data_IF_610463383894
#
_entry.id   IF_610463383894
#
_cell.length_a   1.000
_cell.length_b   1.000
_cell.length_c   1.000
_cell.angle_alpha   90.00
_cell.angle_beta   90.00
_cell.angle_gamma   90.00
#
_symmetry.space_group_name_H-M   'P 1'
#
loop_
_entity.id
_entity.type
_entity.pdbx_description
1 polymer ?
#
# COMPACT_ATOMS: atom_id res chain seq x y z
N UNK A 1 -32.42 -6.64 22.69
CA UNK A 1 -31.45 -7.58 22.46
C UNK A 1 -31.20 -8.20 21.51
N UNK A 2 -31.13 -7.37 20.01
CA UNK A 2 -30.78 -6.96 19.39
C UNK A 2 -29.32 -6.18 19.38
N UNK A 3 -29.70 -5.53 20.21
CA UNK A 3 -28.94 -4.29 20.00
C UNK A 3 -28.09 -4.27 20.88
N UNK A 4 -28.08 -5.03 22.35
CA UNK A 4 -27.27 -5.28 22.78
C UNK A 4 -25.81 -6.23 22.48
N UNK A 5 -26.00 -6.99 21.28
CA UNK A 5 -25.42 -7.72 20.56
C UNK A 5 -24.48 -7.17 19.68
N UNK A 6 -25.13 -6.12 18.75
CA UNK A 6 -24.56 -5.29 17.88
C UNK A 6 -23.66 -3.92 18.83
N UNK A 7 -23.90 -3.81 20.15
CA UNK A 7 -23.13 -2.60 20.81
C UNK A 7 -21.82 -3.54 21.44
N UNK A 8 -21.78 -4.76 21.45
CA UNK A 8 -20.90 -5.73 21.82
C UNK A 8 -19.79 -5.80 20.80
N UNK A 9 -20.50 -6.12 19.38
CA UNK A 9 -19.66 -6.43 18.23
C UNK A 9 -18.94 -5.10 18.06
N UNK A 10 -19.51 -4.09 18.32
CA UNK A 10 -18.83 -2.67 17.94
C UNK A 10 -17.59 -2.52 18.91
N UNK A 11 -17.55 -3.09 19.88
CA UNK A 11 -16.26 -2.92 20.98
C UNK A 11 -15.52 -4.36 20.93
N UNK A 12 -15.41 -5.03 19.67
CA UNK A 12 -14.60 -6.40 19.43
C UNK A 12 -13.24 -5.87 19.24
N UNK A 13 -12.14 -5.86 19.69
CA UNK A 13 -11.24 -5.90 19.74
C UNK A 13 -10.61 -6.56 18.54
N UNK A 14 -10.46 -6.05 16.82
CA UNK A 14 -10.18 -6.58 15.73
C UNK A 14 -8.46 -6.10 15.72
N UNK A 15 -7.38 -6.42 15.67
CA UNK A 15 -6.09 -6.22 15.48
C UNK A 15 -6.41 -5.59 14.14
N UNK A 16 -5.15 -4.25 14.02
CA UNK A 16 -5.23 -3.87 12.74
C UNK A 16 -4.86 -4.54 11.86
N UNK A 17 -5.44 -4.40 10.45
CA UNK A 17 -4.94 -5.01 9.36
C UNK A 17 -3.70 -4.58 9.23
N UNK A 18 -3.00 -5.28 8.42
CA UNK A 18 -1.38 -4.89 7.41
C UNK A 18 -1.67 -5.21 6.17
N UNK A 19 -1.62 -4.07 4.97
CA UNK A 19 -1.31 -3.88 3.67
C UNK A 19 0.21 -4.39 3.16
N UNK A 20 0.13 -4.85 2.23
CA UNK A 20 1.40 -5.44 1.72
C UNK A 20 1.12 -5.50 0.29
N UNK A 21 2.15 -5.68 -0.32
CA UNK A 21 2.61 -5.64 -1.91
C UNK A 21 3.25 -6.83 -2.20
N UNK A 22 3.26 -7.74 -3.62
CA UNK A 22 3.80 -8.68 -3.72
C UNK A 22 4.44 -8.68 -4.93
N UNK A 23 5.05 -7.46 -5.78
CA UNK A 23 5.67 -7.19 -6.68
C UNK A 23 7.03 -8.00 -6.76
N UNK A 24 7.50 -7.82 -5.95
CA UNK A 24 8.94 -8.78 -5.80
C UNK A 24 8.99 -9.85 -4.98
N UNK A 25 7.84 -10.25 -4.70
CA UNK A 25 7.68 -11.78 -4.51
C UNK A 25 8.16 -13.04 -5.57
N UNK A 26 8.79 -13.18 -5.09
CA UNK A 26 9.91 -14.63 -6.07
C UNK A 26 10.98 -14.23 -7.20
N UNK A 27 11.29 -12.99 -7.08
CA UNK A 27 12.40 -11.74 -7.51
C UNK A 27 13.64 -12.51 -7.45
N UNK A 28 13.81 -12.69 -6.24
CA UNK A 28 14.60 -13.19 -5.57
C UNK A 28 15.32 -11.75 -4.69
N UNK A 29 14.91 -11.00 -4.86
CA UNK A 29 14.92 -9.31 -3.90
C UNK A 29 14.45 -10.23 -2.56
N UNK A 30 14.20 -9.07 -1.60
CA UNK A 30 13.82 -9.27 -0.37
C UNK A 30 11.85 -9.20 -0.60
N UNK A 31 11.35 -9.59 0.10
CA UNK A 31 9.46 -9.32 -0.14
C UNK A 31 9.02 -7.61 0.53
N UNK A 32 9.71 -7.06 1.52
CA UNK A 32 9.62 -5.79 1.96
C UNK A 32 10.37 -4.97 1.03
N UNK A 33 10.60 -5.18 -0.15
CA UNK A 33 11.40 -4.53 -1.10
C UNK A 33 10.52 -3.52 -2.11
N UNK A 34 10.27 -2.16 -1.17
CA UNK A 34 9.47 -1.39 -1.74
C UNK A 34 9.42 -0.81 -3.18
N UNK A 35 10.68 -1.10 -3.96
CA UNK A 35 11.05 -0.68 -5.47
C UNK A 35 10.23 -1.25 -6.16
N UNK A 36 9.50 -0.81 -7.14
CA UNK A 36 8.81 -0.76 -8.56
C UNK A 36 8.81 -0.11 -9.63
N UNK A 37 8.63 -0.88 -10.46
CA UNK A 37 8.32 0.07 -11.95
C UNK A 37 7.23 1.03 -12.13
N UNK A 38 7.52 2.21 -13.01
CA UNK A 38 6.08 2.75 -13.42
C UNK A 38 5.27 2.20 -14.44
N UNK A 39 4.43 2.30 -14.38
CA UNK A 39 3.10 1.18 -15.11
C UNK A 39 3.14 0.17 -15.07
N UNK A 40 4.20 -0.78 -14.48
CA UNK A 40 4.07 -1.93 -13.52
C UNK A 40 2.26 -2.42 -12.87
N UNK A 41 2.17 -3.83 -13.03
CA UNK A 41 1.04 -3.84 -12.00
C UNK A 41 1.55 -4.38 -10.74
N UNK A 42 1.18 -4.07 -10.15
CA UNK A 42 1.31 -4.16 -7.84
C UNK A 42 0.31 -5.01 -7.79
N UNK A 43 0.29 -6.19 -7.43
CA UNK A 43 -0.70 -6.90 -6.61
C UNK A 43 -0.69 -6.09 -5.17
N UNK A 44 -1.49 -5.29 -4.27
CA UNK A 44 -1.55 -5.42 -3.40
C UNK A 44 -2.92 -6.47 -2.37
N UNK A 45 -2.17 -6.82 -1.63
CA UNK A 45 -3.41 -7.27 -0.63
C UNK A 45 -3.30 -7.25 0.97
N UNK A 46 -4.03 -7.69 2.06
CA UNK A 46 -4.08 -6.97 3.38
C UNK A 46 -4.36 -8.24 4.18
N UNK A 47 -3.35 -8.43 4.47
CA UNK A 47 -3.35 -9.25 6.06
C UNK A 47 -4.04 -8.95 6.70
N UNK A 48 -5.31 -9.20 7.13
CA UNK A 48 -6.75 -9.02 8.03
C UNK A 48 -7.19 -10.17 8.66
N UNK A 49 -7.19 -9.79 9.81
CA UNK A 49 -7.07 -10.95 10.72
C UNK A 49 -8.44 -11.14 11.22
N UNK A 50 -9.34 -12.08 11.52
CA UNK A 50 -10.89 -12.21 11.86
C UNK A 50 -10.47 -11.88 14.02
N UNK A 51 -11.82 -11.99 14.44
CA UNK A 51 -11.77 -11.64 15.84
C UNK A 51 -12.98 -12.36 16.15
N UNK A 52 -12.40 -13.04 17.24
CA UNK A 52 -13.72 -13.33 18.16
C UNK A 52 -13.84 -12.99 19.25
N UNK A 53 -15.00 -13.73 19.81
CA UNK A 53 -15.62 -13.06 21.46
C UNK A 53 -16.74 -13.90 21.91
N UNK A 54 -16.80 -14.00 23.03
CA UNK A 54 -17.39 -15.20 23.98
C UNK A 54 -17.76 -14.51 25.07
N UNK A 55 -19.38 -14.71 25.11
CA UNK A 55 -19.20 -13.97 26.79
C UNK A 55 -20.60 -14.08 26.92
N UNK A 56 -21.29 -13.37 28.81
CA UNK A 56 -22.71 -13.63 28.86
C UNK A 56 -23.26 -12.40 28.74
N UNK A 57 -24.14 -12.29 28.10
CA UNK A 57 -25.23 -10.71 27.74
C UNK A 57 -26.53 -10.99 28.38
N UNK A 58 -27.58 -10.45 28.42
CA UNK A 58 -28.98 -10.45 28.84
C UNK A 58 -29.33 -11.16 28.16
N UNK A 59 -29.23 -11.81 26.99
CA UNK A 59 -30.04 -12.73 25.89
C UNK A 59 -29.60 -14.22 26.35
N UNK A 60 -28.52 -14.26 26.75
CA UNK A 60 -27.51 -16.07 27.00
C UNK A 60 -26.46 -15.57 26.56
N UNK A 61 -25.60 -16.71 26.51
CA UNK A 61 -24.16 -17.02 26.40
C UNK A 61 -23.84 -16.94 24.99
N UNK A 62 -23.23 -15.96 24.32
CA UNK A 62 -23.17 -15.08 23.09
C UNK A 62 -21.91 -15.63 22.52
N UNK A 63 -21.72 -16.09 21.29
CA UNK A 63 -20.38 -16.34 20.19
C UNK A 63 -20.53 -15.13 19.44
N UNK A 64 -19.46 -14.16 18.81
CA UNK A 64 -19.58 -13.52 17.78
C UNK A 64 -18.02 -13.69 16.56
N UNK A 65 -17.99 -13.89 15.88
CA UNK A 65 -17.18 -13.78 14.99
C UNK A 65 -16.99 -12.31 13.67
N UNK A 66 -15.89 -12.04 13.49
CA UNK A 66 -15.93 -10.48 12.42
C UNK A 66 -15.11 -11.59 11.83
N UNK A 67 -15.34 -11.24 10.14
CA UNK A 67 -14.48 -11.09 8.84
C UNK A 67 -14.06 -9.89 8.07
N UNK A 68 -12.95 -9.88 7.54
CA UNK A 68 -13.27 -9.09 6.48
C UNK A 68 -13.72 -9.33 5.25
N UNK A 69 -14.50 -8.36 4.64
CA UNK A 69 -15.04 -8.13 3.53
C UNK A 69 -15.03 -7.66 2.27
N UNK A 70 -14.79 -6.13 2.61
CA UNK A 70 -14.11 -5.02 1.53
C UNK A 70 -13.03 -4.57 2.26
N UNK A 71 -11.97 -4.34 0.88
CA UNK A 71 -10.92 -3.09 1.40
C UNK A 71 -10.96 -2.40 0.35
N UNK A 72 -10.53 -0.87 0.91
CA UNK A 72 -10.12 0.36 0.24
C UNK A 72 -9.12 0.69 0.45
N UNK A 73 -8.08 0.39 -0.69
CA UNK A 73 -6.71 1.04 -0.84
C UNK A 73 -6.61 2.47 -1.36
N UNK A 74 -5.60 4.06 -0.64
CA UNK A 74 -5.57 4.70 -0.61
C UNK A 74 -4.19 4.75 -1.16
N UNK A 75 -3.71 5.06 -2.26
CA UNK A 75 -2.50 4.96 -2.85
C UNK A 75 -0.96 5.95 -2.71
N UNK A 76 -1.87 7.16 -1.90
CA UNK A 76 -0.73 7.88 -1.60
C UNK A 76 -0.21 9.34 -2.59
N UNK A 77 -1.01 8.81 -4.42
CA UNK A 77 -0.89 9.46 -5.07
C UNK A 77 -2.16 10.56 -5.25
N UNK A 78 -3.23 10.23 -4.80
CA UNK A 78 -4.62 10.80 -5.22
C UNK A 78 -5.52 9.41 -5.39
N UNK A 79 -5.11 8.65 -5.51
CA UNK A 79 -5.84 7.47 -6.34
C UNK A 79 -6.26 6.44 -5.19
N UNK A 80 -7.72 5.80 -5.47
CA UNK A 80 -8.21 5.20 -4.72
C UNK A 80 -8.53 3.46 -5.38
N UNK A 81 -8.99 2.42 -4.78
CA UNK A 81 -9.44 1.53 -4.83
C UNK A 81 -9.78 0.84 -4.16
N UNK A 82 -11.17 -0.02 -4.60
CA UNK A 82 -12.33 -0.85 -3.79
C UNK A 82 -12.05 -2.14 -4.16
N UNK A 83 -12.24 -3.04 -3.05
CA UNK A 83 -12.13 -4.22 -3.40
C UNK A 83 -13.10 -5.64 -2.26
N UNK A 84 -14.05 -6.55 -2.60
CA UNK A 84 -14.52 -7.46 -2.27
C UNK A 84 -13.80 -8.70 -1.66
N UNK A 85 -12.35 -8.26 -1.44
CA UNK A 85 -11.02 -9.20 -1.34
C UNK A 85 -9.97 -8.95 -0.56
N UNK A 86 -9.78 -9.68 0.39
CA UNK A 86 -8.05 -8.95 0.72
C UNK A 86 -7.19 -9.25 -0.27
N UNK A 87 -7.29 -10.05 -1.40
CA UNK A 87 -6.41 -10.32 -2.31
C UNK A 87 -5.29 -11.75 -1.23
N UNK A 88 -4.27 -12.00 -2.33
CA UNK A 88 -3.51 -13.35 -1.81
C UNK A 88 -2.05 -12.75 -2.14
N UNK A 89 -0.88 -13.00 -1.68
CA UNK A 89 0.36 -12.53 -2.75
C UNK A 89 0.52 -13.49 -4.00
N UNK A 90 0.87 -12.61 -4.61
CA UNK A 90 1.40 -13.56 -6.39
C UNK A 90 2.91 -13.30 -6.50
N UNK A 91 3.03 -14.20 -6.26
CA UNK A 91 4.81 -14.39 -6.88
C UNK A 91 4.85 -14.39 -8.19
N UNK A 92 6.11 -14.05 -8.32
CA UNK A 92 6.74 -14.01 -10.10
C UNK A 92 7.85 -14.46 -10.17
N UNK A 93 8.09 -15.42 -11.36
CA UNK A 93 9.39 -15.34 -11.68
C UNK A 93 10.75 -14.39 -12.21
N UNK A 94 11.40 -14.69 -11.66
CA UNK A 94 12.90 -13.35 -12.11
C UNK A 94 12.44 -12.94 -13.55
N UNK A 95 12.39 -11.73 -13.87
CA UNK A 95 12.59 -11.29 -15.59
C UNK A 95 11.27 -11.41 -16.28
N UNK A 96 10.28 -11.83 -15.46
CA UNK A 96 8.79 -11.75 -15.93
C UNK A 96 7.83 -10.60 -15.76
N UNK A 97 7.15 -10.33 -16.42
CA UNK A 97 6.44 -9.29 -16.61
C UNK A 97 5.34 -9.48 -15.38
N UNK A 98 4.91 -8.16 -14.21
CA UNK A 98 4.07 -7.98 -13.27
C UNK A 98 2.71 -8.67 -14.23
N UNK A 99 1.91 -9.59 -13.16
CA UNK A 99 0.28 -9.95 -13.85
C UNK A 99 -0.60 -8.98 -13.30
N UNK A 100 -1.38 -8.86 -13.96
CA UNK A 100 -2.57 -8.16 -13.31
C UNK A 100 -3.80 -8.97 -12.50
N UNK A 101 -3.84 -8.69 -11.18
CA UNK A 101 -4.83 -9.29 -10.67
C UNK A 101 -5.74 -8.52 -10.19
N UNK A 102 -6.97 -9.07 -9.29
CA UNK A 102 -8.42 -8.28 -9.39
C UNK A 102 -7.77 -6.74 -8.49
N UNK A 103 -6.57 -7.08 -7.84
CA UNK A 103 -6.23 -5.86 -6.48
C UNK A 103 -4.87 -5.27 -7.10
N UNK A 104 -4.80 -5.09 -8.24
CA UNK A 104 -3.59 -4.75 -9.04
C UNK A 104 -3.97 -3.23 -9.38
N UNK A 105 -2.68 -2.29 -9.01
CA UNK A 105 -2.79 -0.81 -9.10
C UNK A 105 -1.64 -0.69 -9.95
N UNK A 106 -1.66 0.13 -10.95
CA UNK A 106 -0.02 0.81 -11.56
C UNK A 106 0.15 2.12 -11.63
N UNK A 107 1.40 2.66 -10.88
CA UNK A 107 1.66 4.12 -10.51
C UNK A 107 1.81 4.65 -12.08
N UNK A 108 1.33 5.98 -12.64
CA UNK A 108 1.14 6.54 -13.95
C UNK A 108 2.39 7.28 -13.25
N UNK A 109 3.35 7.85 -12.60
CA UNK A 109 4.08 8.76 -11.96
C UNK A 109 5.20 8.33 -11.36
N UNK A 110 6.09 8.25 -11.08
CA UNK A 110 7.33 8.03 -10.30
C UNK A 110 7.79 8.85 -8.88
N UNK A 111 7.70 8.18 -8.04
CA UNK A 111 7.86 8.81 -6.92
C UNK A 111 8.14 7.45 -5.70
N UNK A 112 8.00 8.28 -4.22
CA UNK A 112 7.90 7.48 -3.05
C UNK A 112 6.57 7.88 -2.62
N UNK A 113 5.41 7.03 -2.58
CA UNK A 113 3.67 6.70 -1.65
C UNK A 113 3.23 6.04 -0.57
N UNK A 114 3.15 6.63 -0.02
CA UNK A 114 2.60 5.77 1.02
C UNK A 114 1.22 5.26 0.76
N UNK A 115 0.88 3.82 1.05
CA UNK A 115 -0.20 3.48 0.93
C UNK A 115 -1.03 3.16 2.01
N UNK A 116 -2.39 3.41 2.03
CA UNK A 116 -2.89 2.90 3.13
C UNK A 116 -4.35 1.84 3.06
N UNK A 117 -4.90 1.04 3.95
CA UNK A 117 -5.83 0.65 3.94
C UNK A 117 -6.75 0.29 4.63
N UNK A 118 -7.90 0.10 4.34
CA UNK A 118 -9.27 0.60 5.37
C UNK A 118 -10.26 -0.76 4.85
N UNK A 119 -9.94 -1.51 6.05
CA UNK A 119 -11.12 -2.70 5.92
C UNK A 119 -12.49 -2.83 6.11
N UNK A 120 -13.49 -3.56 5.77
CA UNK A 120 -14.66 -3.78 6.66
C UNK A 120 -14.65 -5.06 7.10
N UNK A 121 -15.05 -4.88 8.05
CA UNK A 121 -15.24 -6.26 9.06
C UNK A 121 -16.97 -6.94 8.84
N UNK A 122 -17.54 -7.59 8.25
CA UNK A 122 -18.88 -8.13 8.77
C UNK A 122 -18.68 -8.97 10.29
N UNK A 123 -19.92 -9.21 10.84
CA UNK A 123 -20.16 -10.36 11.87
C UNK A 123 -21.21 -11.23 11.53
N UNK A 124 -21.55 -12.55 12.54
CA UNK A 124 -21.68 -13.37 13.02
C UNK A 124 -22.04 -13.41 14.31
N UNK A 125 -22.94 -14.24 14.71
CA UNK A 125 -23.44 -14.25 16.26
C UNK A 125 -24.33 -15.29 16.33
N UNK A 126 -23.88 -16.00 17.55
CA UNK A 126 -25.08 -17.27 17.88
C UNK A 126 -25.18 -16.78 19.24
N UNK A 127 -26.52 -17.64 20.14
CA UNK A 127 -26.74 -17.84 21.28
C UNK A 127 -27.04 -19.12 22.18
N UNK A 128 -26.72 -19.59 23.14
CA UNK A 128 -26.65 -20.88 23.44
C UNK A 128 -26.45 -21.53 22.60
N UNK A 129 -25.30 -21.85 21.78
CA UNK A 129 -24.94 -22.86 20.91
C UNK A 129 -26.34 -22.89 20.00
N UNK A 130 -27.02 -22.02 19.55
CA UNK A 130 -27.83 -21.59 18.32
C UNK A 130 -27.35 -21.72 16.70
N UNK A 131 -27.89 -21.44 15.60
CA UNK A 131 -27.53 -20.93 14.70
C UNK A 131 -26.80 -19.72 14.80
N UNK A 132 -25.78 -19.19 13.45
CA UNK A 132 -25.45 -18.31 13.45
C UNK A 132 -26.67 -17.16 12.61
N UNK A 133 -26.19 -16.38 13.15
CA UNK A 133 -27.07 -15.10 12.60
C UNK A 133 -26.38 -14.15 12.07
N UNK A 134 -26.20 -13.38 10.92
CA UNK A 134 -25.63 -11.95 10.82
C UNK A 134 -25.95 -11.17 11.25
N UNK A 135 -24.72 -10.05 11.76
CA UNK A 135 -25.13 -8.53 12.44
C UNK A 135 -25.21 -7.61 11.01
N UNK A 136 -25.74 -7.08 11.25
CA UNK A 136 -26.47 -5.96 10.80
C UNK A 136 -25.13 -4.61 10.63
N UNK A 137 -24.34 -4.90 11.85
CA UNK A 137 -23.20 -3.63 12.09
C UNK A 137 -21.71 -4.50 11.54
N UNK A 138 -21.24 -3.17 10.51
CA UNK A 138 -20.15 -3.44 9.89
C UNK A 138 -19.16 -2.53 10.68
N UNK A 139 -18.12 -3.01 11.08
CA UNK A 139 -16.82 -2.33 11.33
C UNK A 139 -15.62 -1.83 10.86
N UNK A 140 -15.35 -0.91 10.18
CA UNK A 140 -14.12 0.10 9.71
C UNK A 140 -12.73 -0.42 10.87
N UNK A 141 -11.59 -0.94 10.06
CA UNK A 141 -10.45 -0.98 11.03
C UNK A 141 -9.46 -0.44 9.78
N UNK A 142 -8.84 0.30 10.07
CA UNK A 142 -7.40 0.87 9.64
C UNK A 142 -6.34 0.90 9.71
N UNK A 143 -5.32 0.71 8.31
CA UNK A 143 -4.01 -0.05 8.94
C UNK A 143 -3.10 0.98 9.23
N UNK A 144 -2.39 0.48 10.33
CA UNK A 144 -1.63 1.79 11.60
C UNK A 144 -0.60 1.89 10.67
N UNK A 145 0.62 1.18 9.93
CA UNK A 145 1.40 1.44 9.40
C UNK A 145 1.36 1.90 8.02
N UNK A 146 1.92 2.53 7.13
CA UNK A 146 2.05 2.78 5.99
C UNK A 146 2.37 1.71 4.90
N UNK A 147 2.21 1.39 4.07
CA UNK A 147 3.32 0.82 2.87
C UNK A 147 3.92 1.50 2.32
N UNK A 148 5.21 1.43 2.55
CA UNK A 148 6.16 2.74 1.21
C UNK A 148 5.96 1.83 -0.43
N UNK A 149 6.11 2.57 -1.34
CA UNK A 149 6.11 1.84 -2.72
C UNK A 149 7.26 3.11 -3.15
N UNK A 150 8.23 2.57 -3.54
CA UNK A 150 9.31 3.71 -4.44
C UNK A 150 9.56 3.13 -6.08
N UNK A 151 8.57 3.86 -6.56
CA UNK A 151 8.17 3.95 -7.96
C UNK A 151 9.31 4.73 -8.97
N UNK A 152 10.07 3.08 -9.64
CA UNK A 152 11.59 3.79 -10.51
C UNK A 152 10.48 3.78 -12.21
N UNK A 153 11.87 4.93 -12.85
CA UNK A 153 11.56 4.51 -14.35
C UNK A 153 13.06 4.71 -14.60
N UNK A 154 13.42 4.03 -15.96
CA UNK A 154 14.55 4.15 -16.30
C UNK A 154 14.25 4.62 -18.69
N UNK A 155 15.29 5.38 -18.43
CA UNK A 155 14.81 6.17 -20.02
C UNK A 155 16.64 5.29 -20.14
N UNK A 156 16.96 4.75 -21.84
CA UNK A 156 17.68 4.12 -22.69
C UNK A 156 17.91 5.20 -23.40
N UNK A 157 19.25 5.56 -23.89
CA UNK A 157 19.65 6.38 -24.62
C UNK A 157 20.84 6.08 -24.99
N UNK A 158 21.31 6.47 -26.78
CA UNK A 158 22.42 6.39 -27.18
C UNK A 158 23.48 7.70 -27.10
N UNK A 159 24.77 7.45 -26.54
CA UNK A 159 25.60 8.60 -26.62
C UNK A 159 27.18 8.28 -27.48
N UNK A 160 27.26 9.39 -28.26
CA UNK A 160 27.79 9.80 -29.32
C UNK A 160 29.42 8.90 -28.52
N UNK A 161 29.81 8.01 -27.79
CA UNK A 161 31.35 8.03 -26.73
C UNK A 161 31.03 8.32 -25.14
N UNK A 162 32.01 7.37 -24.81
CA UNK A 162 31.92 7.10 -23.30
C UNK A 162 32.30 8.53 -22.09
N UNK A 163 32.15 8.19 -21.05
CA UNK A 163 32.35 9.13 -20.02
C UNK A 163 33.88 9.52 -20.04
N UNK A 164 34.66 8.69 -20.45
CA UNK A 164 36.10 9.68 -20.46
C UNK A 164 36.90 10.48 -21.34
N UNK A 165 35.88 10.44 -22.47
CA UNK A 165 35.89 11.06 -23.19
C UNK A 165 34.91 12.68 -22.71
N UNK A 166 34.39 12.66 -22.14
CA UNK A 166 33.61 13.35 -21.61
C UNK A 166 32.37 13.14 -20.65
N UNK A 167 32.50 13.71 -19.64
CA UNK A 167 31.59 13.52 -18.17
C UNK A 167 30.62 13.69 -18.10
N UNK A 168 30.05 14.69 -18.45
CA UNK A 168 28.86 15.96 -18.94
C UNK A 168 28.00 15.13 -19.94
N UNK A 169 28.11 13.91 -20.33
CA UNK A 169 27.14 13.24 -21.56
C UNK A 169 26.02 12.35 -20.92
N UNK A 170 25.10 12.51 -21.43
CA UNK A 170 23.96 11.73 -20.94
C UNK A 170 24.11 10.34 -20.36
N UNK A 171 23.82 10.36 -18.80
CA UNK A 171 23.94 8.60 -18.27
C UNK A 171 25.27 8.94 -17.59
N UNK A 172 26.43 10.19 -17.51
CA UNK A 172 27.86 10.25 -17.21
C UNK A 172 27.63 10.45 -15.42
N UNK A 173 28.76 10.75 -15.14
CA UNK A 173 28.63 11.22 -13.33
C UNK A 173 28.34 12.92 -13.16
N UNK A 174 28.53 12.95 -13.99
CA UNK A 174 28.69 15.02 -14.62
C UNK A 174 27.37 15.26 -14.85
N UNK A 175 26.70 14.71 -15.96
CA UNK A 175 26.11 15.20 -16.49
C UNK A 175 24.96 15.65 -16.35
N UNK A 176 24.73 16.76 -16.41
CA UNK A 176 23.55 18.25 -15.89
C UNK A 176 22.03 18.13 -16.19
N UNK A 177 21.61 17.04 -17.05
CA UNK A 177 20.85 16.18 -17.04
C UNK A 177 19.91 15.41 -16.29
N UNK A 178 21.43 14.67 -15.15
CA UNK A 178 21.30 13.89 -14.36
C UNK A 178 20.92 14.87 -13.28
N UNK A 179 19.32 13.78 -12.36
CA UNK A 179 18.81 14.65 -11.31
C UNK A 179 20.09 14.36 -9.88
N UNK A 180 20.20 15.89 -9.57
CA UNK A 180 21.53 15.70 -8.50
C UNK A 180 21.22 14.97 -7.66
N UNK A 181 22.35 14.20 -6.66
CA UNK A 181 22.57 13.54 -5.66
C UNK A 181 22.08 13.84 -4.56
N UNK A 182 21.90 15.06 -4.34
CA UNK A 182 21.50 16.07 -3.44
C UNK A 182 19.68 16.28 -3.39
N UNK A 183 19.18 16.01 -4.40
CA UNK A 183 17.84 16.65 -4.89
C UNK A 183 16.58 15.70 -4.04
N UNK A 184 16.05 15.91 -2.88
CA UNK A 184 15.19 15.35 -2.51
C UNK A 184 14.02 15.38 -3.26
N UNK A 185 13.00 14.41 -3.47
CA UNK A 185 11.62 14.21 -4.42
C UNK A 185 11.21 15.78 -4.20
N UNK A 186 11.15 16.41 -5.38
CA UNK A 186 10.79 17.71 -5.39
C UNK A 186 9.48 17.67 -5.16
N UNK A 187 8.59 16.72 -5.53
CA UNK A 187 6.96 16.61 -5.67
C UNK A 187 6.27 15.81 -4.93
N UNK A 188 6.62 15.36 -3.45
CA UNK A 188 5.84 15.09 -2.15
C UNK A 188 5.36 16.52 -1.39
N UNK A 189 5.26 17.81 -1.98
CA UNK A 189 4.42 18.60 -1.54
C UNK A 189 3.50 18.48 -0.91
N UNK A 190 2.52 17.48 -1.67
CA UNK A 190 1.13 16.75 -0.29
C UNK A 190 1.67 16.07 0.61
N UNK A 191 0.98 16.64 1.81
CA UNK A 191 1.10 15.98 2.99
C UNK A 191 0.45 14.77 3.01
N UNK A 192 1.07 13.69 3.91
CA UNK A 192 0.13 12.40 3.93
C UNK A 192 -0.96 12.90 4.43
N UNK A 193 -2.07 12.03 3.63
CA UNK A 193 -3.50 11.88 3.75
C UNK A 193 -4.10 11.89 5.39
N UNK A 194 -3.28 10.93 5.71
CA UNK A 194 -3.60 10.20 7.16
C UNK A 194 -2.69 11.48 8.36
N UNK A 195 -1.36 10.90 8.32
CA UNK A 195 -0.49 11.68 9.10
C UNK A 195 -0.27 13.41 9.23
N UNK A 196 -0.44 14.06 7.93
CA UNK A 196 -0.35 15.31 7.65
C UNK A 196 1.35 15.40 7.74
N UNK A 197 2.16 14.65 7.69
CA UNK A 197 3.79 14.80 7.43
C UNK A 197 3.56 15.40 6.13
N UNK A 198 4.50 15.89 5.82
CA UNK A 198 5.58 16.21 4.19
C UNK A 198 6.79 15.29 4.05
N UNK A 199 6.43 14.42 3.49
CA UNK A 199 6.87 12.91 3.27
C UNK A 199 8.64 13.38 2.54
N UNK A 200 9.65 14.11 3.64
CA UNK A 200 10.95 13.33 3.67
C UNK A 200 11.60 13.09 4.81
N UNK A 201 12.27 11.74 4.72
CA UNK A 201 12.51 11.26 6.15
C UNK A 201 12.62 12.13 7.22
N UNK A 202 12.74 13.27 7.38
CA UNK A 202 13.14 14.17 8.47
C UNK A 202 12.44 15.70 7.45
N UNK A 203 11.81 16.83 7.66
CA UNK A 203 11.25 18.04 6.63
C UNK A 203 12.20 18.55 5.61
N UNK A 204 13.45 18.11 5.85
CA UNK A 204 14.83 18.51 5.69
C UNK A 204 15.61 17.78 4.61
N UNK A 205 14.73 16.82 4.58
CA UNK A 205 15.04 16.17 2.71
C UNK A 205 16.18 15.32 2.90
N UNK A 206 16.72 14.48 3.92
CA UNK A 206 17.97 13.86 3.99
C UNK A 206 17.03 12.40 3.29
N UNK A 207 17.83 11.38 2.43
CA UNK A 207 17.60 10.12 2.62
C UNK A 207 17.17 9.56 1.21
N UNK A 208 16.36 10.48 0.71
CA UNK A 208 15.50 10.22 -0.07
C UNK A 208 16.11 10.85 -1.85
N UNK A 209 17.13 10.46 -1.93
CA UNK A 209 18.18 10.78 -3.35
C UNK A 209 17.74 9.72 -4.26
N UNK A 210 16.92 10.26 -5.50
CA UNK A 210 16.53 9.95 -6.42
C UNK A 210 17.57 10.16 -7.60
N UNK A 211 18.13 9.16 -8.04
CA UNK A 211 19.28 9.47 -9.47
C UNK A 211 18.33 9.79 -10.92
N UNK A 212 18.15 11.01 -11.11
CA UNK A 212 17.27 11.50 -12.26
C UNK A 212 15.61 11.74 -12.13
N UNK A 213 15.43 13.10 -12.29
CA UNK A 213 14.11 13.23 -12.75
C UNK A 213 14.42 14.53 -14.27
N UNK A 214 14.59 13.43 -15.06
CA UNK A 214 14.39 14.29 -16.37
C UNK A 214 13.66 15.25 -16.72
N UNK A 215 13.73 16.54 -17.71
CA UNK A 215 13.29 17.77 -17.37
C UNK A 215 11.95 17.84 -18.33
N UNK A 216 11.46 16.71 -18.33
CA UNK A 216 10.37 16.98 -19.40
C UNK A 216 8.95 17.08 -18.66
N UNK A 217 8.91 17.80 -17.70
CA UNK A 217 7.54 17.72 -17.10
C UNK A 217 7.46 19.06 -16.91
N UNK A 218 6.44 19.99 -16.86
CA UNK A 218 5.83 21.63 -16.14
C UNK A 218 5.38 21.27 -15.14
N UNK A 219 5.86 22.25 -13.67
CA UNK A 219 5.46 21.91 -12.57
C UNK A 219 3.87 21.90 -12.51
N UNK A 220 2.81 21.04 -12.22
CA UNK A 220 1.61 20.65 -11.95
C UNK A 220 1.45 19.93 -10.90
#
# INVERSE_FOLDING_TARGET
MLQEIEDQFAKTDIQAPVLKQSYNLGTGLSEDNPNVYKGDQINFYVDAPTARWEGDLMIGHVEMESYPTQMTIQYGNGDEGSFYTMGKPVSRARGKESRKTATSYAYQRSGNFHAYATVSYSGRFRVNGGDWQALDVVLTKETVDPLLVRVWWTDVGRVAGDCSYDDTRWGCKNDPTMGKKDNPNPRLRKADIRTGQRWHLNDNGDGDTEYSLHRDWPDM
#
